data_IF_552684553719
#
_entry.id   IF_552684553719
#
_cell.length_a   1.000
_cell.length_b   1.000
_cell.length_c   1.000
_cell.angle_alpha   90.00
_cell.angle_beta   90.00
_cell.angle_gamma   90.00
#
_symmetry.space_group_name_H-M   'P 1'
#
loop_
_entity.id
_entity.type
_entity.pdbx_description
1 polymer ?
#
# COMPACT_ATOMS: atom_id res chain seq x y z
N UNK A 1 28.30 -67.23 -53.66
CA UNK A 1 27.75 -67.27 -52.01
C UNK A 1 27.60 -65.72 -52.60
N UNK A 2 25.79 -65.25 -52.29
CA UNK A 2 26.08 -63.99 -51.99
C UNK A 2 25.72 -63.19 -50.43
N UNK A 3 26.55 -62.41 -50.61
CA UNK A 3 27.12 -61.60 -48.85
C UNK A 3 25.69 -60.73 -48.84
N UNK A 4 24.91 -61.09 -46.76
CA UNK A 4 23.92 -60.64 -47.23
C UNK A 4 24.36 -58.96 -46.10
N UNK A 5 24.02 -58.43 -46.71
CA UNK A 5 24.37 -56.70 -45.73
C UNK A 5 23.31 -56.55 -44.69
N UNK A 6 22.82 -56.69 -43.88
CA UNK A 6 22.59 -56.54 -42.80
C UNK A 6 22.20 -54.96 -42.38
N UNK A 7 20.55 -55.01 -42.64
CA UNK A 7 20.12 -53.43 -42.32
C UNK A 7 20.53 -52.71 -41.40
N UNK A 8 20.97 -51.94 -41.05
CA UNK A 8 21.20 -51.16 -39.62
C UNK A 8 19.55 -50.73 -39.20
N UNK A 9 19.28 -51.60 -37.80
CA UNK A 9 17.39 -50.98 -37.61
C UNK A 9 17.55 -49.23 -36.86
N UNK A 10 16.88 -48.69 -36.59
CA UNK A 10 16.42 -47.68 -36.11
C UNK A 10 17.11 -47.34 -34.80
N UNK A 11 18.11 -46.49 -34.88
CA UNK A 11 18.97 -46.15 -33.57
C UNK A 11 17.73 -45.39 -32.48
N UNK A 12 17.38 -45.64 -31.22
CA UNK A 12 16.94 -45.44 -30.43
C UNK A 12 17.55 -44.00 -29.75
N UNK A 13 16.78 -43.19 -29.93
CA UNK A 13 17.15 -41.50 -29.80
C UNK A 13 17.42 -41.43 -28.31
N UNK A 14 19.04 -41.10 -27.77
CA UNK A 14 19.34 -41.00 -26.58
C UNK A 14 18.74 -39.73 -25.50
N UNK A 15 18.93 -40.09 -24.26
CA UNK A 15 18.27 -39.27 -23.62
C UNK A 15 18.52 -38.13 -23.13
N UNK A 16 19.56 -36.99 -23.89
CA UNK A 16 20.49 -36.19 -24.41
C UNK A 16 18.92 -35.16 -25.25
N UNK A 17 18.56 -36.34 -25.98
CA UNK A 17 17.89 -35.98 -27.44
C UNK A 17 16.70 -35.16 -26.96
N UNK A 18 15.84 -36.36 -25.93
CA UNK A 18 14.39 -35.96 -25.10
C UNK A 18 14.93 -34.67 -24.44
N UNK A 19 16.30 -34.52 -23.55
CA UNK A 19 15.91 -33.41 -22.32
C UNK A 19 15.69 -32.44 -23.42
N UNK A 20 16.60 -32.04 -24.56
CA UNK A 20 17.01 -30.17 -25.25
C UNK A 20 15.03 -30.14 -25.86
N UNK A 21 14.33 -31.02 -26.31
CA UNK A 21 13.16 -30.77 -27.22
C UNK A 21 12.47 -30.20 -26.03
N UNK A 22 12.17 -30.65 -24.41
CA UNK A 22 11.33 -30.28 -23.86
C UNK A 22 11.69 -28.77 -23.15
N UNK A 23 12.72 -28.37 -23.11
CA UNK A 23 13.88 -27.24 -22.74
C UNK A 23 13.45 -26.04 -23.90
N UNK A 24 13.34 -26.25 -24.88
CA UNK A 24 13.17 -25.12 -25.87
C UNK A 24 11.67 -25.04 -25.92
N UNK A 25 10.71 -25.80 -25.38
CA UNK A 25 9.32 -25.36 -25.32
C UNK A 25 9.26 -24.52 -24.21
N UNK A 26 9.63 -24.73 -23.08
CA UNK A 26 10.17 -23.95 -22.14
C UNK A 26 10.49 -22.46 -22.35
N UNK A 27 11.49 -22.47 -22.68
CA UNK A 27 11.95 -21.34 -23.38
C UNK A 27 10.85 -20.44 -24.56
N UNK A 28 10.30 -20.99 -25.48
CA UNK A 28 9.08 -20.40 -26.07
C UNK A 28 8.03 -20.32 -25.55
N UNK A 29 7.73 -20.37 -24.55
CA UNK A 29 5.78 -20.50 -23.36
C UNK A 29 6.87 -19.29 -22.70
N UNK A 30 7.97 -19.15 -22.34
CA UNK A 30 8.32 -17.75 -21.26
C UNK A 30 8.53 -16.95 -22.34
N UNK A 31 8.66 -16.64 -23.76
CA UNK A 31 9.20 -15.68 -24.07
C UNK A 31 7.81 -15.25 -24.80
N UNK A 32 6.57 -16.08 -25.54
CA UNK A 32 5.32 -15.73 -25.25
C UNK A 32 4.27 -15.05 -24.24
N UNK A 33 5.15 -15.83 -22.65
CA UNK A 33 4.54 -14.77 -21.54
C UNK A 33 4.81 -13.09 -21.59
N UNK A 34 6.27 -13.34 -21.87
CA UNK A 34 6.51 -11.86 -21.90
C UNK A 34 6.08 -10.97 -22.72
N UNK A 35 5.87 -11.14 -24.06
CA UNK A 35 5.34 -10.63 -25.10
C UNK A 35 3.12 -10.13 -24.52
N UNK A 36 2.87 -11.67 -24.02
CA UNK A 36 1.67 -11.27 -23.34
C UNK A 36 1.44 -9.79 -22.28
N UNK A 37 2.58 -9.58 -21.68
CA UNK A 37 2.51 -9.07 -20.41
C UNK A 37 3.02 -7.60 -20.92
N UNK A 38 3.89 -7.72 -22.29
CA UNK A 38 4.14 -6.17 -22.71
C UNK A 38 3.01 -5.74 -23.69
N UNK A 39 2.25 -6.79 -24.11
CA UNK A 39 1.05 -6.27 -24.62
C UNK A 39 -0.47 -5.93 -23.87
N UNK A 40 -0.28 -6.65 -23.11
CA UNK A 40 -1.22 -6.14 -21.96
C UNK A 40 -0.95 -4.63 -20.91
N UNK A 41 0.52 -4.48 -20.45
CA UNK A 41 1.21 -3.48 -20.28
C UNK A 41 0.76 -2.37 -21.27
N UNK A 42 0.64 -2.38 -22.67
CA UNK A 42 0.57 -1.41 -23.71
C UNK A 42 -0.69 -1.37 -23.56
N UNK A 43 -1.90 -2.18 -24.08
CA UNK A 43 -3.24 -1.43 -23.80
C UNK A 43 -4.05 -1.18 -22.52
N UNK A 44 -2.78 -1.16 -21.44
CA UNK A 44 -2.86 -0.58 -20.02
C UNK A 44 -2.72 0.90 -20.46
N UNK A 45 -1.69 0.96 -20.78
CA UNK A 45 -1.39 2.16 -21.17
C UNK A 45 -1.73 2.93 -22.12
N UNK A 46 -2.60 2.43 -22.88
CA UNK A 46 -3.70 3.37 -24.03
C UNK A 46 -4.72 3.71 -23.62
N UNK A 47 -5.23 2.59 -22.94
CA UNK A 47 -6.50 3.02 -21.98
C UNK A 47 -6.49 4.07 -20.88
N UNK A 48 -5.34 3.99 -20.02
CA UNK A 48 -4.85 5.23 -19.04
C UNK A 48 -4.90 6.48 -20.10
N UNK A 49 -4.52 6.39 -21.05
CA UNK A 49 -3.77 7.57 -21.64
C UNK A 49 -5.71 8.19 -22.56
N UNK A 50 -6.42 7.03 -22.93
CA UNK A 50 -7.58 7.65 -23.01
C UNK A 50 -8.64 7.74 -22.36
N UNK A 51 -8.43 7.36 -21.05
CA UNK A 51 -8.87 8.05 -19.79
C UNK A 51 -8.60 9.51 -19.55
N UNK A 52 -7.61 9.60 -19.46
CA UNK A 52 -7.13 10.84 -19.11
C UNK A 52 -6.94 11.55 -19.94
N UNK A 53 -7.51 11.65 -21.30
CA UNK A 53 -7.91 12.35 -22.46
C UNK A 53 -9.20 12.81 -22.35
N UNK A 54 -10.30 11.99 -21.96
CA UNK A 54 -12.04 12.11 -21.40
C UNK A 54 -11.94 12.76 -19.51
N UNK A 55 -10.95 12.55 -19.42
CA UNK A 55 -10.72 13.36 -17.87
C UNK A 55 -10.58 14.87 -18.52
N UNK A 56 -9.56 15.16 -19.00
CA UNK A 56 -8.67 16.29 -19.85
C UNK A 56 -10.03 16.96 -20.78
N UNK A 57 -10.46 16.35 -21.34
CA UNK A 57 -11.43 17.03 -22.52
C UNK A 57 -12.73 17.25 -21.49
N UNK A 58 -13.21 16.76 -20.03
CA UNK A 58 -14.14 16.84 -19.23
C UNK A 58 -13.97 18.26 -18.64
N UNK A 59 -12.58 18.42 -17.92
CA UNK A 59 -12.63 19.33 -17.73
C UNK A 59 -12.27 20.64 -18.09
N UNK A 60 -12.04 20.09 -19.67
CA UNK A 60 -11.71 21.47 -20.72
C UNK A 60 -13.17 22.05 -20.69
N UNK A 61 -14.36 20.97 -20.91
CA UNK A 61 -15.65 21.52 -21.10
C UNK A 61 -16.04 21.93 -19.79
N UNK A 62 -16.01 21.90 -18.42
CA UNK A 62 -16.00 22.23 -17.04
C UNK A 62 -15.60 23.87 -17.13
N UNK A 63 -13.71 24.05 -17.54
CA UNK A 63 -13.29 25.71 -17.96
C UNK A 63 -14.16 26.28 -18.80
N UNK A 64 -14.82 25.61 -20.36
CA UNK A 64 -15.44 26.36 -20.86
C UNK A 64 -16.85 27.21 -20.53
N UNK A 65 -17.57 26.04 -20.04
CA UNK A 65 -18.54 26.36 -18.94
C UNK A 65 -18.17 27.41 -17.89
N UNK A 66 -17.13 27.13 -17.01
CA UNK A 66 -16.92 28.21 -16.35
C UNK A 66 -16.28 29.61 -17.14
N UNK A 67 -15.51 29.63 -18.37
CA UNK A 67 -15.25 30.58 -18.64
C UNK A 67 -16.30 31.54 -19.34
N UNK A 68 -17.29 30.68 -20.11
CA UNK A 68 -18.87 31.46 -20.42
C UNK A 68 -19.50 31.97 -19.41
N UNK A 69 -19.24 31.36 -18.35
CA UNK A 69 -19.86 31.71 -17.20
C UNK A 69 -19.49 33.70 -16.67
N UNK A 70 -17.09 33.60 -16.47
CA UNK A 70 -16.87 34.67 -16.88
C UNK A 70 -17.18 36.05 -17.54
N UNK A 71 -17.34 35.44 -18.65
CA UNK A 71 -17.71 36.88 -20.13
C UNK A 71 -19.13 37.06 -19.41
N UNK A 72 -20.13 36.16 -19.00
CA UNK A 72 -21.56 36.48 -18.57
C UNK A 72 -21.82 37.18 -17.82
N UNK A 73 -20.80 37.19 -16.64
CA UNK A 73 -20.37 38.10 -15.04
C UNK A 73 -20.33 39.53 -15.40
N UNK A 74 -20.73 40.11 -15.83
CA UNK A 74 -20.78 41.21 -15.84
C UNK A 74 -22.53 41.71 -15.39
N UNK A 75 -22.08 42.13 -14.36
CA UNK A 75 -23.49 42.32 -13.22
C UNK A 75 -25.00 42.87 -13.82
N UNK A 76 -25.33 42.59 -14.79
CA UNK A 76 -26.63 42.27 -15.07
C UNK A 76 -27.89 41.88 -14.42
N UNK A 77 -27.96 42.50 -13.52
CA UNK A 77 -29.30 42.72 -12.29
C UNK A 77 -30.22 41.40 -13.70
N UNK A 78 -30.59 40.92 -12.81
CA UNK A 78 -31.82 39.82 -13.65
C UNK A 78 -32.86 40.51 -14.32
N UNK A 79 -32.80 40.72 -15.61
CA UNK A 79 -34.09 41.51 -16.28
C UNK A 79 -35.06 40.37 -16.32
N UNK A 80 -35.89 40.98 -15.12
CA UNK A 80 -37.22 40.61 -15.45
C UNK A 80 -37.84 39.55 -15.28
N UNK A 81 -37.83 38.03 -14.12
CA UNK A 81 -38.58 37.10 -14.20
C UNK A 81 -40.24 37.35 -14.56
N UNK A 82 -41.44 37.15 -14.62
CA UNK A 82 -42.42 36.41 -15.87
C UNK A 82 -43.88 37.65 -15.09
N UNK A 83 -43.33 38.32 -14.22
CA UNK A 83 -44.12 39.28 -13.27
C UNK A 83 -43.15 40.53 -13.77
N UNK A 84 -43.48 41.19 -14.60
CA UNK A 84 -42.97 42.61 -15.61
C UNK A 84 -43.27 43.71 -14.62
N UNK A 85 -43.45 44.15 -13.41
CA UNK A 85 -43.37 45.25 -12.29
C UNK A 85 -41.75 45.19 -12.22
N UNK A 86 -41.69 46.58 -12.21
CA UNK A 86 -40.16 47.09 -11.75
C UNK A 86 -40.31 46.84 -10.23
N UNK A 87 -39.10 46.37 -9.43
CA UNK A 87 -39.12 45.97 -7.92
C UNK A 87 -38.84 47.78 -7.24
N UNK A 88 -39.44 47.89 -6.23
CA UNK A 88 -39.86 49.44 -5.81
C UNK A 88 -38.13 49.45 -5.99
N UNK A 89 -37.67 51.10 -5.65
CA UNK A 89 -36.33 51.12 -5.38
C UNK A 89 -35.75 50.21 -3.59
N UNK A 90 -37.21 50.88 -2.81
CA UNK A 90 -36.96 50.66 -1.40
C UNK A 90 -37.13 49.40 -1.25
N UNK A 91 -37.66 49.01 -1.59
CA UNK A 91 -37.94 47.07 -1.46
C UNK A 91 -36.46 46.41 -2.22
N UNK A 92 -35.86 46.97 -3.04
CA UNK A 92 -34.76 46.53 -3.48
C UNK A 92 -33.24 46.90 -2.38
N UNK A 93 -33.28 47.87 -1.98
CA UNK A 93 -32.06 48.45 -0.96
C UNK A 93 -32.08 47.33 0.38
N UNK A 94 -33.87 47.15 0.94
CA UNK A 94 -33.86 46.32 1.71
C UNK A 94 -33.49 44.81 1.77
N UNK A 95 -33.81 44.35 0.64
CA UNK A 95 -33.54 43.22 -0.07
C UNK A 95 -32.08 42.90 0.29
N UNK A 96 -31.22 43.80 -0.68
CA UNK A 96 -29.44 44.09 -0.68
C UNK A 96 -28.95 44.24 0.45
N UNK A 97 -29.67 44.92 1.72
CA UNK A 97 -29.26 45.16 3.64
C UNK A 97 -29.48 43.68 4.10
N UNK A 98 -30.59 42.97 4.00
CA UNK A 98 -31.16 41.71 4.02
C UNK A 98 -29.89 40.35 3.81
N UNK A 99 -29.17 40.55 2.47
CA UNK A 99 -28.30 39.96 1.58
C UNK A 99 -27.34 40.37 1.93
N UNK A 100 -26.67 40.86 2.48
CA UNK A 100 -25.40 41.57 2.80
C UNK A 100 -25.20 41.71 4.10
N UNK A 101 -25.94 41.69 4.82
CA UNK A 101 -25.80 41.39 6.73
C UNK A 101 -25.90 39.92 7.24
N UNK A 102 -26.71 38.97 6.28
CA UNK A 102 -27.04 37.77 6.06
C UNK A 102 -26.30 36.72 5.24
N UNK A 103 -25.08 37.05 5.30
CA UNK A 103 -24.04 35.98 4.11
C UNK A 103 -23.65 34.48 3.99
N UNK A 104 -24.19 34.00 5.42
CA UNK A 104 -24.11 32.64 5.26
C UNK A 104 -25.42 32.16 5.88
N UNK A 105 -26.96 32.80 6.01
CA UNK A 105 -28.40 32.15 5.60
C UNK A 105 -28.50 31.47 4.84
N UNK A 106 -29.35 30.42 5.03
CA UNK A 106 -30.04 29.49 4.14
C UNK A 106 -31.14 29.87 3.35
N UNK A 107 -31.53 29.01 2.28
CA UNK A 107 -32.48 29.85 1.38
C UNK A 107 -34.14 30.23 2.49
N UNK A 108 -34.02 29.17 3.58
CA UNK A 108 -35.27 29.56 4.35
C UNK A 108 -35.27 30.33 5.64
N UNK A 109 -34.06 30.73 5.93
CA UNK A 109 -33.93 31.86 6.77
C UNK A 109 -33.72 33.18 6.07
N UNK A 110 -33.58 33.25 4.95
CA UNK A 110 -33.59 34.61 4.19
C UNK A 110 -34.72 34.66 3.39
N UNK A 111 -35.62 33.88 3.46
CA UNK A 111 -36.86 33.68 3.41
C UNK A 111 -38.30 34.10 4.11
N UNK A 112 -37.71 33.76 5.47
CA UNK A 112 -37.85 34.21 6.95
C UNK A 112 -38.14 35.77 7.22
N UNK A 113 -36.66 36.14 7.19
CA UNK A 113 -36.43 37.26 7.15
C UNK A 113 -36.63 38.45 5.98
N UNK A 114 -36.91 38.21 5.08
CA UNK A 114 -37.78 39.10 4.01
C UNK A 114 -39.39 39.10 4.35
N UNK A 115 -40.24 37.85 4.88
CA UNK A 115 -40.92 37.96 5.20
C UNK A 115 -41.23 38.44 6.42
N UNK A 116 -40.62 38.44 7.42
CA UNK A 116 -40.16 39.74 8.64
C UNK A 116 -40.63 40.62 8.50
N UNK A 117 -39.63 41.55 7.21
CA UNK A 117 -39.48 42.77 7.23
C UNK A 117 -40.62 43.47 5.75
N UNK A 118 -41.45 42.47 5.60
CA UNK A 118 -42.79 42.39 5.02
C UNK A 118 -42.23 42.93 3.29
N UNK A 119 -41.30 42.42 2.75
CA UNK A 119 -41.05 42.11 1.26
C UNK A 119 -41.90 41.20 0.58
N UNK A 120 -43.03 41.64 -0.17
CA UNK A 120 -43.82 40.83 -0.96
C UNK A 120 -43.31 39.64 -1.33
N UNK A 121 -43.57 38.15 -1.42
CA UNK A 121 -42.92 37.14 -2.15
C UNK A 121 -42.93 37.09 -3.39
N UNK A 122 -43.46 38.20 -4.33
CA UNK A 122 -43.79 38.82 -5.59
C UNK A 122 -42.37 39.08 -6.12
N UNK A 123 -41.54 39.80 -5.14
CA UNK A 123 -40.18 40.31 -5.09
C UNK A 123 -39.29 39.84 -4.76
N UNK A 124 -39.04 38.78 -3.66
CA UNK A 124 -38.51 37.84 -2.61
C UNK A 124 -38.03 36.97 -3.26
N UNK A 125 -39.24 36.00 -4.04
CA UNK A 125 -38.63 34.59 -4.51
C UNK A 125 -38.30 34.17 -5.80
N UNK A 126 -37.12 35.34 -6.47
CA UNK A 126 -35.75 35.10 -7.22
C UNK A 126 -34.88 35.23 -6.77
N UNK A 127 -34.48 35.63 -5.53
CA UNK A 127 -33.23 35.69 -4.80
C UNK A 127 -33.77 34.34 -3.87
N UNK A 128 -34.47 34.38 -3.05
CA UNK A 128 -34.65 32.96 -2.34
C UNK A 128 -34.35 31.48 -3.07
N UNK A 129 -34.70 31.49 -4.45
CA UNK A 129 -34.70 30.30 -5.00
C UNK A 129 -33.67 30.41 -5.78
N UNK A 130 -32.53 31.53 -5.89
CA UNK A 130 -31.22 31.63 -6.66
C UNK A 130 -30.24 30.70 -5.14
N UNK A 131 -30.54 31.22 -3.92
CA UNK A 131 -29.47 31.06 -2.65
C UNK A 131 -30.30 29.22 -2.93
N UNK A 132 -31.53 28.80 -3.08
CA UNK A 132 -31.66 27.48 -2.78
C UNK A 132 -31.14 26.59 -3.83
N UNK A 133 -30.90 27.48 -5.07
CA UNK A 133 -30.23 26.79 -5.80
C UNK A 133 -28.91 26.68 -5.78
N UNK A 134 -28.16 27.53 -5.14
CA UNK A 134 -26.93 27.62 -4.20
C UNK A 134 -26.38 26.59 -3.16
N UNK A 135 -27.22 26.63 -2.35
CA UNK A 135 -27.54 25.60 -1.85
C UNK A 135 -27.45 23.88 -1.60
N UNK A 136 -28.48 24.36 -2.95
CA UNK A 136 -28.60 22.94 -3.72
C UNK A 136 -27.53 22.15 -4.38
N UNK A 137 -26.54 23.40 -4.95
CA UNK A 137 -25.24 23.00 -5.41
C UNK A 137 -24.35 22.83 -4.96
N UNK A 138 -24.21 23.63 -3.51
CA UNK A 138 -23.27 23.29 -2.51
C UNK A 138 -23.27 21.82 -1.96
N UNK A 139 -24.48 21.15 -1.47
CA UNK A 139 -24.75 20.25 -1.39
C UNK A 139 -24.39 19.40 -2.00
N UNK A 140 -24.81 18.79 -3.17
CA UNK A 140 -24.88 17.90 -4.41
C UNK A 140 -23.29 18.29 -4.49
N UNK A 141 -22.16 19.26 -4.52
CA UNK A 141 -20.73 19.26 -4.57
C UNK A 141 -19.94 18.61 -3.54
N UNK A 142 -20.21 18.97 -2.31
CA UNK A 142 -20.38 18.02 -0.69
C UNK A 142 -20.05 16.53 -1.30
N UNK A 143 -21.70 15.91 -1.28
CA UNK A 143 -22.15 14.82 -1.54
C UNK A 143 -20.83 14.23 -2.94
N UNK A 144 -20.39 14.74 -3.94
CA UNK A 144 -20.08 14.32 -4.77
C UNK A 144 -18.38 14.66 -4.20
N UNK A 145 -17.71 15.21 -3.71
CA UNK A 145 -16.61 15.49 -2.87
C UNK A 145 -16.44 13.98 -2.06
N UNK A 146 -17.16 14.09 -1.04
CA UNK A 146 -17.82 12.30 -0.38
C UNK A 146 -17.73 11.07 -1.32
N UNK A 147 -17.79 11.13 -1.86
CA UNK A 147 -18.21 9.84 -2.70
C UNK A 147 -16.27 9.58 -4.12
N UNK A 148 -16.18 10.85 -4.54
CA UNK A 148 -14.92 10.68 -5.14
C UNK A 148 -13.80 10.71 -3.75
N UNK A 149 -14.37 11.03 -2.74
CA UNK A 149 -13.43 10.61 -1.04
C UNK A 149 -12.99 9.00 -1.20
N UNK A 150 -14.92 8.54 -0.89
CA UNK A 150 -14.72 7.46 -0.92
C UNK A 150 -14.07 6.19 -1.66
N UNK A 151 -14.48 6.57 -3.23
CA UNK A 151 -13.94 5.73 -3.84
C UNK A 151 -12.25 5.69 -4.02
N UNK A 152 -11.59 6.76 -3.67
CA UNK A 152 -10.40 7.03 -3.97
C UNK A 152 -9.89 6.58 -2.42
N UNK A 153 -10.35 6.38 -1.28
CA UNK A 153 -9.81 5.56 -0.31
C UNK A 153 -10.04 4.11 -0.39
N UNK A 154 -11.28 3.80 -0.73
CA UNK A 154 -11.32 2.17 -1.25
C UNK A 154 -10.24 1.43 -1.75
N UNK A 155 -9.28 1.92 -2.49
CA UNK A 155 -8.36 1.20 -3.15
C UNK A 155 -7.03 0.96 -1.97
N UNK A 156 -6.94 1.68 -0.54
CA UNK A 156 -6.06 1.90 0.28
C UNK A 156 -6.65 1.32 1.11
N UNK A 157 -7.83 0.54 1.78
CA UNK A 157 -8.82 0.25 2.32
C UNK A 157 -9.07 -1.34 2.01
N UNK A 158 -9.27 -1.59 0.95
CA UNK A 158 -9.15 -2.94 0.24
C UNK A 158 -7.66 -3.54 0.59
N UNK A 159 -6.28 -3.34 0.33
CA UNK A 159 -5.14 -3.19 0.37
C UNK A 159 -4.61 -3.20 1.99
N UNK A 160 -5.49 -2.44 2.98
CA UNK A 160 -5.13 -2.70 4.40
C UNK A 160 -6.28 -4.07 4.41
N UNK A 161 -7.18 -4.65 3.94
CA UNK A 161 -8.14 -6.20 4.57
C UNK A 161 -7.17 -6.85 3.88
N UNK A 162 -6.29 -7.13 2.42
CA UNK A 162 -5.06 -7.99 2.06
C UNK A 162 -4.30 -8.13 3.37
N UNK A 163 -3.19 -7.16 3.48
CA UNK A 163 -2.39 -7.02 4.37
C UNK A 163 -3.11 -7.69 5.73
N UNK A 164 -4.01 -7.15 6.15
CA UNK A 164 -4.67 -8.20 7.62
C UNK A 164 -4.68 -9.37 7.45
N UNK A 165 -5.18 -10.40 6.33
CA UNK A 165 -5.35 -11.12 6.13
C UNK A 165 -4.46 -12.08 5.84
N UNK A 166 -2.92 -11.21 5.73
CA UNK A 166 -1.31 -11.64 5.69
C UNK A 166 -1.13 -11.80 6.26
N UNK A 167 -0.19 -10.36 7.10
CA UNK A 167 -0.22 -10.59 8.34
C UNK A 167 0.22 -11.75 9.35
N UNK A 168 -0.91 -12.50 9.58
CA UNK A 168 -0.55 -13.46 10.44
C UNK A 168 0.08 -14.96 9.77
N UNK A 169 -0.57 -15.25 8.57
CA UNK A 169 0.45 -15.63 7.65
C UNK A 169 1.93 -15.85 8.06
N UNK A 170 2.52 -14.21 7.47
CA UNK A 170 4.22 -13.52 7.84
C UNK A 170 4.52 -14.12 8.57
N UNK A 171 3.86 -13.67 10.00
CA UNK A 171 4.61 -14.01 11.06
C UNK A 171 4.51 -15.59 11.43
N UNK A 172 3.34 -16.62 11.36
CA UNK A 172 3.59 -17.89 11.39
C UNK A 172 5.35 -18.25 10.69
N UNK A 173 5.53 -17.74 9.41
CA UNK A 173 6.79 -17.84 8.84
C UNK A 173 7.84 -17.82 9.02
N UNK A 174 7.55 -16.56 9.41
CA UNK A 174 9.01 -15.69 10.38
C UNK A 174 9.52 -16.74 11.24
N UNK A 175 8.44 -17.34 12.48
CA UNK A 175 9.34 -18.01 13.54
C UNK A 175 9.26 -19.09 13.04
N UNK A 176 9.06 -20.20 12.03
CA UNK A 176 9.06 -21.47 11.73
C UNK A 176 10.30 -20.99 10.77
N UNK A 177 10.99 -19.66 10.49
CA UNK A 177 11.76 -19.45 9.72
C UNK A 177 12.80 -19.25 10.49
N UNK A 178 12.65 -18.42 12.23
CA UNK A 178 13.89 -18.33 13.55
C UNK A 178 13.88 -19.87 13.91
N UNK A 179 13.05 -20.74 14.23
CA UNK A 179 12.93 -22.26 14.69
C UNK A 179 14.07 -22.94 13.98
N UNK A 180 14.09 -23.06 12.99
CA UNK A 180 15.01 -23.38 11.78
C UNK A 180 16.29 -23.07 11.61
N UNK A 181 16.58 -21.73 11.79
CA UNK A 181 17.50 -21.18 12.24
C UNK A 181 18.57 -21.70 13.29
N UNK A 182 17.54 -21.95 14.37
CA UNK A 182 18.14 -22.31 16.12
C UNK A 182 18.49 -23.75 15.98
N UNK A 183 17.78 -24.36 14.91
CA UNK A 183 17.97 -25.97 15.03
C UNK A 183 18.95 -26.34 14.09
N UNK A 184 19.44 -25.39 13.70
CA UNK A 184 20.72 -25.83 12.11
C UNK A 184 19.42 -26.23 10.89
N UNK A 185 18.30 -26.24 10.76
CA UNK A 185 17.99 -26.52 9.77
C UNK A 185 17.94 -26.30 8.26
N UNK A 186 19.02 -26.15 7.11
CA UNK A 186 19.25 -26.00 6.25
C UNK A 186 17.97 -26.03 5.19
N UNK A 187 17.41 -27.36 5.19
CA UNK A 187 16.67 -27.80 4.17
C UNK A 187 15.57 -26.56 4.03
N UNK A 188 14.96 -26.00 5.29
CA UNK A 188 13.92 -25.10 5.25
C UNK A 188 14.04 -23.87 4.56
N UNK A 189 15.46 -23.71 4.29
CA UNK A 189 16.38 -22.98 3.43
C UNK A 189 16.19 -22.81 2.05
N UNK A 190 15.65 -24.16 1.17
CA UNK A 190 15.72 -24.90 -0.16
C UNK A 190 14.89 -23.77 -0.70
N UNK A 191 14.99 -23.42 -1.87
CA UNK A 191 14.12 -22.66 -3.28
C UNK A 191 12.74 -23.03 -3.09
N UNK A 192 12.59 -24.37 -2.75
CA UNK A 192 10.90 -25.22 -2.24
C UNK A 192 10.21 -24.43 -1.93
N UNK A 193 11.15 -24.70 -0.52
CA UNK A 193 10.74 -23.93 1.35
C UNK A 193 10.50 -22.74 1.05
N UNK A 194 11.38 -21.95 0.63
CA UNK A 194 10.98 -20.51 0.16
C UNK A 194 9.71 -19.98 -0.83
N UNK A 195 9.83 -20.84 -1.58
CA UNK A 195 8.43 -20.51 -2.65
C UNK A 195 7.09 -20.64 -1.97
N UNK A 196 7.17 -21.77 -0.99
CA UNK A 196 5.89 -22.16 -0.13
C UNK A 196 5.38 -20.89 0.37
N UNK A 197 6.61 -20.55 1.48
CA UNK A 197 6.43 -19.55 2.46
C UNK A 197 6.36 -17.75 1.56
N UNK A 198 6.75 -18.08 0.53
CA UNK A 198 6.53 -16.31 -0.24
C UNK A 198 5.61 -16.78 -0.99
N UNK A 199 4.71 -17.75 -1.39
CA UNK A 199 3.73 -17.70 -2.78
C UNK A 199 4.94 -17.28 -3.83
N UNK A 200 6.15 -17.25 -4.11
CA UNK A 200 6.77 -16.90 -5.45
C UNK A 200 7.15 -18.45 -5.94
N UNK A 201 6.28 -18.32 -6.79
CA UNK A 201 6.46 -19.38 -7.71
C UNK A 201 7.89 -19.69 -8.41
N UNK A 202 8.73 -18.27 -8.62
CA UNK A 202 9.64 -18.25 -9.29
C UNK A 202 10.59 -18.97 -8.40
N UNK A 203 10.76 -19.10 -7.21
CA UNK A 203 11.59 -19.32 -6.21
C UNK A 203 12.16 -20.98 -6.76
N UNK A 204 10.86 -21.97 -6.88
CA UNK A 204 10.95 -23.21 -7.15
C UNK A 204 11.49 -23.47 -8.55
N UNK A 205 11.69 -22.51 -9.78
CA UNK A 205 11.89 -22.84 -11.12
C UNK A 205 13.57 -22.00 -11.27
N UNK A 206 13.68 -20.95 -10.78
CA UNK A 206 14.36 -20.35 -11.17
C UNK A 206 15.43 -20.73 -11.19
N UNK A 207 16.50 -20.86 -11.93
CA UNK A 207 18.16 -21.22 -11.80
C UNK A 207 18.93 -19.92 -11.49
N UNK A 208 19.58 -20.06 -9.83
CA UNK A 208 20.06 -19.20 -9.55
C UNK A 208 20.32 -17.72 -9.62
N UNK A 209 20.64 -17.01 -10.97
CA UNK A 209 20.45 -15.50 -11.23
C UNK A 209 18.92 -15.04 -11.22
N UNK A 210 18.03 -16.14 -12.06
CA UNK A 210 16.96 -15.63 -11.87
C UNK A 210 16.00 -15.79 -10.44
N UNK A 211 16.65 -16.53 -9.43
CA UNK A 211 15.83 -16.71 -8.35
C UNK A 211 15.99 -15.13 -7.25
N UNK A 212 17.69 -14.80 -7.61
CA UNK A 212 17.66 -13.74 -7.45
C UNK A 212 17.45 -11.88 -7.42
N UNK A 213 16.83 -12.02 -8.88
CA UNK A 213 16.23 -11.10 -9.40
C UNK A 213 14.58 -11.05 -9.08
N UNK A 214 14.14 -12.22 -9.11
CA UNK A 214 12.61 -12.91 -8.81
C UNK A 214 12.65 -12.09 -6.82
N UNK A 215 13.38 -12.53 -6.16
CA UNK A 215 13.47 -12.61 -5.31
C UNK A 215 13.77 -10.88 -4.17
N UNK A 216 14.03 -10.21 -5.17
CA UNK A 216 14.76 -8.70 -5.05
C UNK A 216 13.43 -8.22 -6.03
N UNK A 217 12.69 -8.48 -6.50
CA UNK A 217 11.12 -7.28 -7.01
C UNK A 217 10.42 -8.14 -5.98
N UNK A 218 10.07 -9.30 -5.32
CA UNK A 218 9.51 -9.51 -4.38
C UNK A 218 9.09 -8.68 -3.63
N UNK A 219 10.37 -8.71 -2.33
CA UNK A 219 10.81 -7.31 -1.60
C UNK A 219 10.79 -5.76 -1.82
N UNK A 220 10.96 -5.68 -3.06
CA UNK A 220 10.89 -4.48 -3.27
C UNK A 220 9.62 -4.09 -3.49
N UNK A 221 8.99 -4.48 -4.02
CA UNK A 221 7.26 -4.80 -4.14
C UNK A 221 6.56 -4.59 -2.68
N UNK A 222 7.15 -5.85 -2.12
CA UNK A 222 6.26 -6.14 -1.19
C UNK A 222 6.78 -4.48 -0.09
N UNK A 223 7.83 -4.13 0.08
CA UNK A 223 8.50 -2.80 1.45
C UNK A 223 7.17 -1.45 0.09
N UNK A 224 7.18 -1.39 -1.29
CA UNK A 224 6.29 -0.62 -1.76
C UNK A 224 5.01 -0.58 -1.38
N UNK A 225 4.09 -1.65 -0.96
CA UNK A 225 2.55 -1.68 -0.60
C UNK A 225 2.95 -0.59 0.86
N UNK A 226 4.00 -0.83 1.88
CA UNK A 226 4.02 -0.13 2.61
C UNK A 226 4.01 1.36 2.46
N UNK A 227 4.60 2.05 1.80
CA UNK A 227 4.85 2.81 1.27
C UNK A 227 6.30 3.03 1.42
N UNK A 228 7.03 2.22 1.75
CA UNK A 228 8.96 1.90 1.86
C UNK A 228 9.90 1.96 0.86
N UNK A 229 10.77 2.51 0.29
CA UNK A 229 11.71 2.13 -0.57
C UNK A 229 13.64 1.84 0.53
N UNK A 230 13.27 0.81 0.23
CA UNK A 230 15.09 0.41 1.06
C UNK A 230 15.90 1.49 0.28
N UNK A 231 16.82 1.43 1.85
CA UNK A 231 18.15 2.29 0.57
C UNK A 231 19.15 0.99 0.51
N UNK A 232 20.03 1.68 -0.73
CA UNK A 232 20.67 0.76 -1.46
C UNK A 232 21.67 0.05 -0.76
N UNK A 233 22.09 0.10 0.48
CA UNK A 233 23.05 -0.68 1.59
C UNK A 233 22.28 -1.78 2.02
N UNK A 234 20.49 -1.66 2.40
CA UNK A 234 20.05 -2.97 2.83
C UNK A 234 19.88 -3.49 0.70
N UNK A 235 19.25 -2.74 0.19
CA UNK A 235 18.69 -3.72 -0.66
C UNK A 235 20.54 -4.80 -1.40
N UNK A 236 21.55 -4.17 -1.44
CA UNK A 236 22.60 -4.74 -1.71
C UNK A 236 23.03 -5.94 -0.39
N UNK A 237 22.94 -5.84 0.72
CA UNK A 237 22.76 -7.06 1.64
C UNK A 237 22.07 -7.86 1.27
N UNK A 238 20.62 -7.82 1.10
CA UNK A 238 19.24 -8.41 1.02
C UNK A 238 19.81 -9.15 -0.15
N UNK A 239 20.14 -9.05 -1.07
CA UNK A 239 20.73 -9.50 -2.82
C UNK A 239 21.96 -10.05 -2.49
N UNK A 240 22.78 -10.04 -1.45
CA UNK A 240 24.13 -11.19 -1.12
C UNK A 240 23.30 -11.84 -0.57
N UNK A 241 22.96 -11.76 0.34
CA UNK A 241 22.15 -12.83 1.50
C UNK A 241 21.37 -14.06 0.79
N UNK A 242 20.46 -13.76 -0.48
CA UNK A 242 19.85 -14.42 -1.45
C UNK A 242 20.53 -15.33 -1.81
N UNK A 243 21.96 -14.91 -2.49
CA UNK A 243 22.42 -15.39 -3.22
C UNK A 243 23.04 -17.01 -1.99
N UNK A 244 23.50 -16.55 -1.14
CA UNK A 244 23.88 -17.36 -0.14
C UNK A 244 23.05 -17.86 0.91
N UNK A 245 21.51 -18.40 0.60
CA UNK A 245 20.56 -18.36 1.62
C UNK A 245 20.58 -19.82 1.57
N UNK A 246 20.24 -20.64 2.92
CA UNK A 246 20.27 -21.98 2.71
C UNK A 246 21.72 -22.62 2.99
N UNK A 247 23.19 -21.66 2.92
CA UNK A 247 24.43 -22.19 2.76
C UNK A 247 25.30 -21.17 3.53
N UNK A 248 24.46 -20.09 4.56
CA UNK A 248 25.41 -19.23 5.63
C UNK A 248 24.11 -18.74 6.48
N UNK A 249 24.75 -19.19 7.73
CA UNK A 249 23.46 -18.65 9.28
C UNK A 249 23.87 -16.90 8.92
N UNK A 250 24.58 -16.45 8.43
CA UNK A 250 24.48 -15.10 8.03
C UNK A 250 23.54 -14.37 7.19
N UNK A 251 23.23 -15.23 5.86
CA UNK A 251 22.60 -15.44 4.74
C UNK A 251 21.26 -15.34 5.31
N UNK A 252 20.98 -16.69 5.84
CA UNK A 252 19.82 -17.19 6.47
C UNK A 252 19.08 -16.02 7.36
N UNK A 253 19.59 -15.43 8.67
CA UNK A 253 19.46 -14.03 9.59
C UNK A 253 19.45 -12.77 8.79
N UNK A 254 20.16 -12.67 7.44
CA UNK A 254 19.55 -11.48 6.79
C UNK A 254 18.50 -11.55 6.54
N UNK A 255 18.07 -12.47 5.37
CA UNK A 255 16.47 -12.94 4.63
C UNK A 255 15.58 -12.90 5.98
N UNK A 256 15.84 -13.50 7.26
CA UNK A 256 14.83 -13.22 8.42
C UNK A 256 14.70 -11.62 8.70
N UNK A 257 15.69 -11.10 9.27
CA UNK A 257 15.58 -9.83 9.21
C UNK A 257 14.63 -8.85 8.12
N UNK A 258 15.03 -8.86 6.87
CA UNK A 258 14.55 -8.35 5.77
C UNK A 258 12.93 -8.64 6.15
N UNK A 259 12.34 -10.30 6.27
CA UNK A 259 11.08 -10.33 6.37
C UNK A 259 10.55 -10.06 7.60
N UNK A 260 11.18 -9.77 8.86
CA UNK A 260 10.80 -9.14 9.80
C UNK A 260 10.41 -7.47 9.45
N UNK A 261 11.49 -7.01 9.16
CA UNK A 261 11.52 -5.24 8.80
C UNK A 261 10.17 -5.25 7.56
N UNK A 262 10.15 -6.01 6.67
CA UNK A 262 8.43 -5.65 5.80
C UNK A 262 7.38 -5.95 6.69
N UNK A 263 7.47 -7.60 7.55
CA UNK A 263 6.43 -7.49 8.58
C UNK A 263 6.04 -5.91 9.77
N UNK A 264 6.82 -5.37 10.15
CA UNK A 264 7.01 -4.31 10.90
C UNK A 264 6.34 -3.56 10.00
N UNK A 265 6.43 -3.40 9.35
CA UNK A 265 5.79 -2.03 8.09
C UNK A 265 4.51 -2.35 7.57
N UNK A 266 4.41 -3.21 7.45
CA UNK A 266 2.72 -3.70 6.95
C UNK A 266 1.78 -3.28 8.32
N UNK A 267 2.48 -3.92 9.15
CA UNK A 267 1.73 -4.34 10.69
C UNK A 267 1.38 -2.21 10.93
N UNK A 268 2.08 -1.52 11.17
CA UNK A 268 1.97 -0.46 11.19
C UNK A 268 1.61 0.44 10.10
N UNK A 269 1.65 -0.41 8.91
CA UNK A 269 1.04 0.89 7.71
C UNK A 269 -0.65 0.13 8.12
N UNK A 270 -1.49 -0.92 8.17
CA UNK A 270 -2.33 -1.33 8.67
C UNK A 270 -3.00 -0.90 9.67
N UNK A 271 -2.21 -0.54 10.62
CA UNK A 271 -2.84 0.19 12.04
C UNK A 271 -2.43 2.08 11.73
N UNK A 272 -1.95 2.29 11.08
CA UNK A 272 -1.88 3.92 11.08
C UNK A 272 -3.09 4.03 9.93
N UNK A 273 -3.65 3.25 9.03
CA UNK A 273 -4.86 2.76 8.03
C UNK A 273 -6.34 3.22 8.47
N UNK A 274 -6.30 1.92 10.31
CA UNK A 274 -7.19 1.92 10.89
C UNK A 274 -7.66 3.16 11.83
N UNK A 275 -6.41 3.53 12.34
CA UNK A 275 -6.27 4.88 13.34
C UNK A 275 -7.07 6.01 12.54
N UNK A 276 -6.81 5.94 11.23
CA UNK A 276 -6.91 7.12 10.46
C UNK A 276 -8.57 7.42 9.67
N UNK A 277 -8.82 5.90 9.47
CA UNK A 277 -10.24 5.25 9.52
C UNK A 277 -11.09 5.64 10.33
N UNK A 278 -10.81 5.36 11.39
CA UNK A 278 -11.35 5.68 12.84
C UNK A 278 -11.49 7.32 12.88
N UNK A 279 -10.49 7.84 12.86
CA UNK A 279 -10.75 9.47 13.11
C UNK A 279 -11.41 10.01 11.69
N UNK A 280 -11.39 9.53 10.83
CA UNK A 280 -11.75 10.44 9.81
C UNK A 280 -13.72 10.12 9.33
N UNK A 281 -13.69 9.02 10.17
CA UNK A 281 -15.77 8.64 10.17
C UNK A 281 -15.64 9.45 11.13
N UNK A 282 -15.47 9.68 12.29
CA UNK A 282 -15.66 10.32 13.64
C UNK A 282 -15.74 11.90 13.08
N UNK A 283 -14.59 12.17 13.04
CA UNK A 283 -14.58 14.09 12.36
C UNK A 283 -15.40 14.37 11.36
N UNK A 284 -15.55 13.54 10.10
CA UNK A 284 -15.83 14.27 9.43
C UNK A 284 -17.28 13.23 8.97
N UNK A 285 -17.64 11.93 8.74
CA UNK A 285 -18.60 11.12 8.44
C UNK A 285 -18.11 10.82 7.20
N UNK A 286 -17.20 10.90 6.45
CA UNK A 286 -16.49 10.82 5.25
C UNK A 286 -15.06 10.45 5.56
N UNK A 287 -14.19 9.52 4.46
CA UNK A 287 -13.12 9.84 4.14
C UNK A 287 -12.49 10.68 3.07
N UNK A 288 -11.41 11.44 3.45
CA UNK A 288 -10.53 12.16 2.62
C UNK A 288 -9.97 11.58 1.08
N UNK A 289 -10.36 12.82 -0.09
CA UNK A 289 -9.93 11.93 -1.18
C UNK A 289 -8.16 11.85 -0.92
N UNK A 290 -7.65 12.41 -0.82
CA UNK A 290 -6.19 11.91 -0.68
C UNK A 290 -6.07 11.49 1.06
N UNK A 291 -6.49 10.01 1.23
CA UNK A 291 -6.20 9.35 2.11
C UNK A 291 -4.54 8.28 2.51
N UNK A 292 -4.74 8.27 0.73
CA UNK A 292 -3.41 7.09 0.70
C UNK A 292 -2.42 8.29 1.02
N UNK A 293 -2.62 9.39 0.69
CA UNK A 293 -1.09 10.54 0.65
C UNK A 293 -1.21 10.94 2.43
N UNK A 294 -2.09 10.59 3.24
CA UNK A 294 -2.22 10.91 4.48
C UNK A 294 -1.57 9.95 5.13
N UNK A 295 -1.73 8.85 5.02
CA UNK A 295 -1.63 7.54 5.50
C UNK A 295 0.14 6.99 5.22
N UNK A 296 0.61 7.58 3.76
CA UNK A 296 2.09 7.54 3.48
C UNK A 296 2.50 8.28 4.74
N UNK A 297 2.51 9.77 4.92
CA UNK A 297 2.81 11.17 5.38
C UNK A 297 2.90 10.80 6.47
N UNK A 298 2.23 9.77 7.53
CA UNK A 298 1.87 9.47 8.73
C UNK A 298 3.07 8.34 8.98
N UNK A 299 3.63 7.69 8.01
CA UNK A 299 3.93 6.12 7.81
C UNK A 299 5.75 6.74 7.92
N UNK A 300 6.04 8.04 7.00
CA UNK A 300 6.91 8.40 7.05
C UNK A 300 8.53 8.47 7.97
N UNK A 301 7.84 9.22 9.48
CA UNK A 301 9.07 8.98 10.69
C UNK A 301 8.97 7.80 10.81
N UNK A 302 8.45 6.49 11.35
CA UNK A 302 8.31 5.23 11.45
C UNK A 302 9.25 4.52 10.44
N UNK A 303 9.38 4.55 9.34
CA UNK A 303 9.56 4.32 7.68
C UNK A 303 11.16 4.55 8.07
N UNK A 304 11.69 5.48 8.55
CA UNK A 304 13.30 5.98 8.87
C UNK A 304 13.29 5.81 9.87
N UNK A 305 12.95 5.59 10.83
CA UNK A 305 13.68 5.33 12.32
C UNK A 305 13.71 3.43 11.92
N UNK A 306 12.17 2.96 11.95
CA UNK A 306 12.69 1.31 11.24
C UNK A 306 13.85 1.27 10.12
N UNK A 307 13.82 2.11 9.17
CA UNK A 307 15.36 1.37 8.38
C UNK A 307 16.47 1.96 8.87
N UNK A 308 16.87 2.56 10.12
CA UNK A 308 17.84 3.24 10.72
C UNK A 308 18.34 1.65 11.78
N UNK A 309 17.05 1.63 12.26
CA UNK A 309 17.19 0.13 13.13
C UNK A 309 17.53 -1.75 12.54
N UNK A 310 16.75 -1.19 11.19
CA UNK A 310 17.65 -1.99 10.42
C UNK A 310 18.78 -2.59 9.97
N UNK A 311 19.37 -1.05 9.57
CA UNK A 311 20.79 -1.04 9.10
C UNK A 311 21.47 -1.08 9.82
N UNK A 312 21.19 -0.68 10.99
CA UNK A 312 22.29 -1.10 12.18
C UNK A 312 22.39 -2.87 12.30
N UNK A 313 21.07 -3.54 12.85
CA UNK A 313 20.87 -4.98 12.85
C UNK A 313 21.49 -5.86 11.38
N UNK A 314 21.75 -5.11 10.25
CA UNK A 314 22.58 -5.95 9.43
C UNK A 314 23.70 -6.03 9.32
N UNK A 315 24.31 -4.31 10.22
CA UNK A 315 25.44 -4.25 10.50
C UNK A 315 26.54 -5.08 11.08
N UNK A 316 25.71 -5.50 12.25
CA UNK A 316 25.92 -6.39 13.80
C UNK A 316 25.84 -7.81 12.67
N UNK A 317 24.82 -8.45 12.15
CA UNK A 317 25.06 -9.45 11.39
C UNK A 317 26.25 -9.76 10.67
N UNK A 318 26.87 -8.64 9.92
CA UNK A 318 27.84 -8.62 8.80
C UNK A 318 29.24 -9.05 10.18
N UNK A 319 29.01 -8.32 11.03
CA UNK A 319 29.96 -8.55 12.22
C UNK A 319 30.54 -9.77 12.88
N UNK A 320 29.06 -10.21 13.21
CA UNK A 320 29.30 -11.47 13.91
C UNK A 320 30.03 -12.74 12.75
N UNK A 321 29.71 -12.69 11.77
CA UNK A 321 30.08 -13.60 10.34
C UNK A 321 31.36 -13.33 10.37
N UNK A 322 31.72 -12.08 10.40
CA UNK A 322 33.57 -12.27 10.31
C UNK A 322 34.28 -12.75 12.11
N UNK A 323 33.42 -12.92 12.84
CA UNK A 323 34.06 -13.00 14.24
C UNK A 323 33.50 -14.30 14.41
N UNK A 324 32.97 -15.15 14.03
CA UNK A 324 32.40 -16.64 13.79
C UNK A 324 31.65 -16.67 14.60
N UNK A 325 31.21 -15.67 15.47
CA UNK A 325 30.39 -15.78 16.81
C UNK A 325 29.07 -15.98 15.86
N UNK A 326 28.12 -16.78 16.66
CA UNK A 326 26.44 -17.08 16.58
C UNK A 326 25.61 -15.73 17.22
N UNK A 327 25.06 -15.50 16.09
CA UNK A 327 24.07 -14.02 16.48
C UNK A 327 22.84 -14.28 16.84
N UNK A 328 22.68 -14.13 18.08
CA UNK A 328 20.96 -14.70 18.67
C UNK A 328 20.07 -13.32 18.06
N UNK A 329 18.57 -13.72 18.46
CA UNK A 329 17.76 -12.78 18.31
C UNK A 329 17.79 -11.42 18.86
N UNK A 330 16.93 -10.21 17.81
CA UNK A 330 16.94 -9.58 18.52
C UNK A 330 16.50 -9.38 19.56
N UNK A 331 17.22 -8.80 20.67
CA UNK A 331 16.42 -8.61 22.65
C UNK A 331 17.20 -9.83 23.59
N UNK A 332 17.91 -10.65 22.75
CA UNK A 332 18.90 -11.36 23.21
C UNK A 332 20.34 -11.36 23.50
N UNK A 333 21.00 -11.27 24.59
CA UNK A 333 22.49 -10.99 24.83
C UNK A 333 23.23 -11.79 24.55
N UNK A 334 23.13 -13.24 24.49
CA UNK A 334 23.87 -14.65 24.15
C UNK A 334 24.67 -14.77 25.65
N UNK A 335 24.38 -14.16 27.02
CA UNK A 335 24.90 -14.95 27.91
C UNK A 335 23.62 -15.53 28.71
N UNK A 336 23.95 -17.13 28.44
CA UNK A 336 23.57 -17.93 29.44
C UNK A 336 23.25 -17.36 30.63
N UNK A 337 22.62 -17.51 31.41
CA UNK A 337 22.60 -17.42 33.37
C UNK A 337 21.83 -18.38 34.25
N UNK A 338 22.26 -18.98 34.56
CA UNK A 338 21.80 -19.95 35.79
C UNK A 338 20.48 -19.37 36.61
N UNK A 339 19.49 -19.97 36.37
CA UNK A 339 18.56 -19.09 37.40
C UNK A 339 17.62 -20.13 37.97
N UNK A 340 17.82 -19.96 39.49
CA UNK A 340 16.68 -20.93 40.46
C UNK A 340 15.34 -20.70 40.23
N UNK A 341 14.68 -21.32 40.24
CA UNK A 341 13.26 -20.82 40.26
C UNK A 341 12.14 -21.17 41.19
N UNK A 342 11.06 -20.93 41.44
CA UNK A 342 10.81 -20.87 42.62
C UNK A 342 10.10 -22.16 43.27
N UNK A 343 10.36 -23.43 42.29
CA UNK A 343 10.31 -24.25 42.62
C UNK A 343 12.07 -24.89 43.33
N UNK A 344 12.88 -24.37 42.92
CA UNK A 344 14.20 -24.91 43.70
C UNK A 344 14.79 -25.76 42.17
N UNK A 345 14.17 -25.94 40.70
CA UNK A 345 14.74 -26.05 39.85
C UNK A 345 15.65 -25.31 38.80
N UNK A 346 16.18 -25.75 38.56
CA UNK A 346 17.86 -24.79 37.69
C UNK A 346 17.25 -24.67 36.23
N UNK A 347 16.92 -23.35 35.31
CA UNK A 347 16.83 -22.91 34.54
C UNK A 347 17.85 -22.23 33.84
N UNK A 348 18.34 -22.53 32.35
CA UNK A 348 19.59 -21.95 32.03
C UNK A 348 18.61 -20.66 30.81
N UNK A 349 18.86 -19.68 30.99
CA UNK A 349 18.04 -18.35 30.48
C UNK A 349 18.96 -17.31 29.92
N UNK A 350 18.21 -16.71 28.98
CA UNK A 350 19.18 -15.46 28.40
C UNK A 350 19.22 -14.55 29.73
N UNK A 351 20.41 -13.58 30.09
CA UNK A 351 20.39 -12.39 31.12
C UNK A 351 19.25 -11.44 30.22
N UNK A 352 18.83 -11.18 29.26
CA UNK A 352 17.94 -10.06 28.49
C UNK A 352 16.77 -10.52 29.32
N UNK A 353 16.27 -12.05 29.63
CA UNK A 353 15.31 -12.24 29.71
C UNK A 353 15.03 -12.10 31.42
N UNK A 354 15.80 -12.16 32.05
CA UNK A 354 16.06 -12.62 33.91
C UNK A 354 15.22 -11.02 34.25
N UNK A 355 15.30 -10.07 33.38
CA UNK A 355 14.65 -8.34 34.40
C UNK A 355 13.07 -9.09 34.09
N UNK A 356 12.81 -9.25 33.37
CA UNK A 356 11.42 -9.86 33.17
C UNK A 356 10.65 -11.00 33.84
N UNK A 357 11.68 -11.31 34.86
CA UNK A 357 11.33 -12.73 35.55
C UNK A 357 10.25 -12.58 36.69
N UNK A 358 9.32 -13.29 36.70
CA UNK A 358 8.27 -13.42 38.00
C UNK A 358 9.34 -13.39 39.04
N UNK A 359 8.36 -12.61 40.13
CA UNK A 359 8.80 -12.18 41.61
C UNK A 359 9.38 -14.46 42.64
N UNK A 360 10.53 -14.41 42.65
CA UNK A 360 10.62 -15.41 43.33
C UNK A 360 11.96 -16.28 42.34
N UNK A 361 12.36 -16.19 41.20
CA UNK A 361 13.53 -16.60 40.46
C UNK A 361 14.63 -15.50 41.26
N UNK A 362 16.02 -16.71 40.94
CA UNK A 362 17.11 -16.09 41.70
C UNK A 362 17.95 -16.39 40.99
N UNK A 363 18.95 -15.34 40.28
CA UNK A 363 20.46 -15.77 39.59
C UNK A 363 21.46 -16.51 40.34
N UNK A 364 21.69 -17.88 40.05
CA UNK A 364 22.57 -18.90 40.99
C UNK A 364 24.45 -17.99 41.36
#
# INVERSE_FOLDING_TARGET
>A
MPIQVLEAGPRKKTFGQKLGAGFQQALDIVAQDQERNQLAKSQMAQEQRKYAHELGLQEMKGQQALAGRKLAGENKNPLGGLTGQPIPKEVSNVMSQIVSQNPTANADELKMMMDETGIPPAFSGSFVENRRRQDERKAASTEKLKEMGQKRAEKTLNEADKIGKELPVAESSINAMEDAILNGDQSFWSPDSLAEITGVEAFRTAKGGQFKTAAKTFFINDLKSSGARPNQFIEKQFVDALAKVGRSEYANQTVIESFKFSHDLKKNWLDTVRNLEEKYYDDLGYMPGNFAGIVEKNMEPYIKERQKKYERRLKDIAVSEKKGQKLLPEGLSGRMIDVIGPDGNEYELDESEVEQLPPGFRIK
#
